data_IF_588385288870
#
_entry.id   IF_588385288870
#
_cell.length_a   1.000
_cell.length_b   1.000
_cell.length_c   1.000
_cell.angle_alpha   90.00
_cell.angle_beta   90.00
_cell.angle_gamma   90.00
#
_symmetry.space_group_name_H-M   'P 1'
#
loop_
_entity.id
_entity.type
_entity.pdbx_description
1 polymer ?
#
# COMPACT_ATOMS: atom_id res chain seq x y z
N UNK A 1 10.16 -30.95 -4.96
CA UNK A 1 9.70 -29.87 -4.24
C UNK A 1 9.75 -28.47 -4.95
N UNK A 2 8.59 -27.78 -4.24
CA UNK A 2 8.69 -26.47 -5.08
C UNK A 2 10.10 -25.56 -4.29
N UNK A 3 10.14 -24.52 -5.09
CA UNK A 3 11.32 -23.48 -4.77
C UNK A 3 11.21 -23.19 -3.00
N UNK A 4 11.87 -23.22 -2.31
CA UNK A 4 12.10 -22.68 -0.76
C UNK A 4 11.78 -21.22 -0.71
N UNK A 5 10.53 -20.35 -0.95
CA UNK A 5 10.08 -19.24 -1.00
C UNK A 5 8.77 -19.09 -1.15
N UNK A 6 8.37 -18.21 0.15
CA UNK A 6 7.00 -18.41 0.30
C UNK A 6 6.58 -16.89 1.09
N UNK A 7 5.07 -16.14 0.62
CA UNK A 7 4.97 -14.55 1.10
C UNK A 7 3.48 -15.63 2.06
N UNK A 8 3.80 -15.02 3.20
CA UNK A 8 2.74 -14.90 4.52
C UNK A 8 1.87 -13.48 4.46
N UNK A 9 0.13 -14.16 4.80
CA UNK A 9 -0.21 -12.70 4.85
C UNK A 9 -1.02 -12.81 6.17
N UNK A 10 -0.94 -12.02 7.27
CA UNK A 10 -1.10 -11.92 8.31
C UNK A 10 -2.56 -10.79 8.25
N UNK A 11 -3.73 -11.72 8.86
CA UNK A 11 -4.85 -11.17 8.53
C UNK A 11 -5.35 -10.11 10.26
N UNK A 12 -4.58 -10.65 11.21
CA UNK A 12 -4.29 -10.00 12.60
C UNK A 12 -3.83 -8.92 12.12
N UNK A 13 -2.74 -8.81 11.67
CA UNK A 13 -2.15 -7.47 11.84
C UNK A 13 -2.56 -6.32 10.89
N UNK A 14 -3.36 -6.74 9.84
CA UNK A 14 -4.58 -6.10 8.90
C UNK A 14 -5.05 -5.51 10.21
N UNK A 15 -6.44 -6.46 10.54
CA UNK A 15 -7.18 -5.92 11.38
C UNK A 15 -6.38 -4.94 12.32
N UNK A 16 -5.33 -4.95 12.90
CA UNK A 16 -4.72 -4.01 13.68
C UNK A 16 -4.58 -3.14 13.24
N UNK A 17 -4.40 -2.97 12.02
CA UNK A 17 -3.81 -1.87 11.65
C UNK A 17 -4.89 -1.12 11.05
N UNK A 18 -6.47 -1.75 10.62
CA UNK A 18 -7.41 -0.99 10.07
C UNK A 18 -7.83 -0.35 11.94
N UNK A 19 -8.09 -1.26 13.10
CA UNK A 19 -8.34 -0.54 13.71
C UNK A 19 -6.88 0.95 14.36
N UNK A 20 -6.27 1.73 14.33
CA UNK A 20 -4.95 1.88 14.41
C UNK A 20 -5.51 3.14 13.58
N UNK A 21 -5.79 3.20 12.25
CA UNK A 21 -6.40 4.00 11.49
C UNK A 21 -7.59 4.78 12.06
N UNK A 22 -8.62 3.72 12.44
CA UNK A 22 -9.91 3.97 13.24
C UNK A 22 -9.81 4.88 14.38
N UNK A 23 -8.63 4.76 15.03
CA UNK A 23 -8.39 4.84 16.50
C UNK A 23 -7.71 6.77 16.24
N UNK A 24 -6.78 6.71 15.20
CA UNK A 24 -6.49 8.02 14.51
C UNK A 24 -7.21 8.94 14.10
N UNK A 25 -8.21 8.90 13.80
CA UNK A 25 -9.56 9.52 13.12
C UNK A 25 -11.04 8.71 13.60
N UNK A 26 -11.25 9.24 15.06
CA UNK A 26 -12.44 8.24 15.36
C UNK A 26 -13.37 8.73 15.25
N UNK A 27 -13.59 10.10 14.48
CA UNK A 27 -14.95 10.96 13.98
C UNK A 27 -15.05 10.49 12.73
N UNK A 28 -14.04 9.70 11.54
CA UNK A 28 -14.31 9.96 10.54
C UNK A 28 -14.41 7.96 9.94
N UNK A 29 -15.25 8.23 8.84
CA UNK A 29 -15.14 6.96 8.19
C UNK A 29 -14.17 6.49 7.48
N UNK A 30 -13.59 4.63 7.38
CA UNK A 30 -12.61 4.50 6.63
C UNK A 30 -12.71 3.84 5.59
N UNK A 31 -12.50 4.65 4.28
CA UNK A 31 -12.10 3.83 2.78
C UNK A 31 -10.99 2.87 3.09
N UNK A 32 -11.39 1.34 3.05
CA UNK A 32 -10.19 0.85 3.17
C UNK A 32 -9.52 0.63 1.69
N UNK A 33 -8.07 1.61 1.22
CA UNK A 33 -7.40 1.31 0.01
C UNK A 33 -7.16 0.16 -0.05
N UNK A 34 -7.51 -1.07 -1.60
CA UNK A 34 -7.35 -2.28 -2.20
C UNK A 34 -7.14 -2.02 -3.69
N UNK A 35 -6.49 -0.88 -3.75
CA UNK A 35 -6.52 -0.90 -5.47
C UNK A 35 -5.14 -1.87 -5.44
N UNK A 36 -4.58 -1.95 -6.31
CA UNK A 36 -3.47 -3.17 -7.22
C UNK A 36 -3.22 -3.80 -6.19
N UNK A 37 -4.98 -4.92 -6.47
CA UNK A 37 -4.78 -6.55 -6.00
C UNK A 37 -4.45 -6.24 -4.34
N UNK A 38 -4.54 -5.22 -3.48
CA UNK A 38 -4.73 -5.02 -2.43
C UNK A 38 -3.50 -4.56 -1.74
N UNK A 39 -2.65 -4.05 -2.35
CA UNK A 39 -1.52 -3.76 -2.75
C UNK A 39 -0.16 -4.82 -2.94
N UNK A 40 -0.93 -5.84 -3.77
CA UNK A 40 -0.05 -6.90 -3.74
C UNK A 40 -0.28 -8.37 -2.84
N UNK A 41 -1.01 -7.96 -1.82
CA UNK A 41 -1.32 -8.81 -1.07
C UNK A 41 -2.57 -10.07 -1.44
N UNK A 42 -3.28 -9.61 -2.40
CA UNK A 42 -4.35 -10.29 -2.76
C UNK A 42 -5.79 -9.84 -2.60
N UNK A 43 -6.42 -9.43 -3.17
CA UNK A 43 -7.82 -8.79 -3.13
C UNK A 43 -8.68 -9.74 -1.96
N UNK A 44 -8.81 -11.30 -2.78
CA UNK A 44 -9.62 -12.14 -2.16
C UNK A 44 -8.90 -12.34 -0.75
N UNK A 45 -8.00 -12.66 -0.45
CA UNK A 45 -7.04 -12.73 0.67
C UNK A 45 -7.32 -11.87 1.94
N UNK A 46 -7.29 -10.80 1.58
CA UNK A 46 -7.58 -9.49 2.24
C UNK A 46 -8.86 -9.07 3.06
N UNK A 47 -9.70 -9.76 2.05
CA UNK A 47 -10.89 -8.83 2.20
C UNK A 47 -11.69 -9.39 3.83
N UNK A 48 -11.18 -10.28 4.19
CA UNK A 48 -11.68 -11.03 5.76
C UNK A 48 -10.99 -10.23 6.80
N UNK A 49 -9.98 -9.78 6.56
CA UNK A 49 -9.33 -8.61 7.45
C UNK A 49 -9.82 -7.26 8.03
N UNK A 50 -10.20 -7.07 6.43
CA UNK A 50 -11.41 -5.71 5.87
C UNK A 50 -12.68 -5.39 6.49
N UNK A 51 -13.13 -6.46 6.97
CA UNK A 51 -14.60 -6.64 7.10
C UNK A 51 -15.00 -5.49 8.14
N UNK A 52 -14.17 -4.89 8.60
CA UNK A 52 -14.55 -3.95 9.88
C UNK A 52 -14.10 -2.56 9.55
N UNK A 53 -13.95 -2.17 8.22
CA UNK A 53 -13.87 -1.21 7.13
C UNK A 53 -15.23 -0.60 6.87
N UNK A 54 -15.53 0.91 6.90
CA UNK A 54 -16.36 1.20 6.08
C UNK A 54 -16.82 1.31 5.21
N UNK A 55 -15.80 1.27 4.21
CA UNK A 55 -16.11 1.21 2.54
C UNK A 55 -14.47 0.47 2.14
N UNK A 56 -14.51 0.23 0.66
CA UNK A 56 -13.61 -0.28 0.34
C UNK A 56 -13.72 0.76 -1.22
N UNK A 57 -11.83 1.09 -1.02
CA UNK A 57 -11.67 1.98 -2.33
C UNK A 57 -10.45 1.52 -2.95
N UNK A 58 -10.59 1.74 -4.90
CA UNK A 58 -10.20 0.65 -5.60
C UNK A 58 -10.14 1.42 -6.91
N UNK A 59 -10.16 1.00 -7.54
CA UNK A 59 -9.53 1.34 -9.42
C UNK A 59 -10.72 0.95 -10.22
N UNK A 60 -10.57 -0.41 -10.18
CA UNK A 60 -10.83 -1.42 -11.44
C UNK A 60 -12.61 -1.59 -11.48
N UNK A 61 -13.19 -1.83 -12.26
CA UNK A 61 -14.55 -2.31 -12.19
C UNK A 61 -14.77 -4.19 -12.19
N UNK A 62 -13.75 -4.52 -12.90
CA UNK A 62 -13.25 -6.05 -12.48
C UNK A 62 -13.32 -6.72 -11.27
N UNK A 63 -12.35 -5.41 -10.13
CA UNK A 63 -11.75 -5.51 -8.76
C UNK A 63 -13.28 -5.14 -8.14
N UNK A 64 -14.16 -4.45 -8.15
CA UNK A 64 -15.49 -4.12 -7.52
C UNK A 64 -16.31 -5.15 -7.77
N UNK A 65 -16.66 -5.47 -9.22
CA UNK A 65 -17.14 -7.00 -8.90
C UNK A 65 -16.67 -8.27 -8.40
N UNK A 66 -15.54 -8.32 -8.41
CA UNK A 66 -14.68 -9.76 -7.62
C UNK A 66 -14.81 -9.27 -6.51
N UNK A 67 -15.21 -8.31 -5.87
CA UNK A 67 -15.97 -8.03 -4.62
C UNK A 67 -16.91 -7.58 -3.78
N UNK A 68 -17.96 -7.78 -5.27
CA UNK A 68 -19.16 -8.15 -4.76
C UNK A 68 -19.67 -9.53 -4.60
N UNK A 69 -18.83 -10.19 -5.23
CA UNK A 69 -18.82 -11.87 -5.54
C UNK A 69 -18.72 -12.46 -4.36
N UNK A 70 -17.47 -11.65 -3.48
CA UNK A 70 -17.12 -12.35 -2.32
C UNK A 70 -17.61 -11.91 -0.97
N UNK A 71 -18.85 -11.10 -1.36
CA UNK A 71 -19.97 -10.93 -0.55
C UNK A 71 -19.81 -10.10 -0.11
N UNK A 72 -19.15 -8.47 -0.47
CA UNK A 72 -19.03 -7.63 0.16
C UNK A 72 -20.20 -6.30 -0.01
N UNK A 73 -20.86 -5.98 1.13
CA UNK A 73 -22.16 -5.56 1.16
C UNK A 73 -21.86 -4.16 1.28
N UNK A 74 -20.73 -3.48 2.26
CA UNK A 74 -20.82 -2.32 1.98
C UNK A 74 -20.27 -1.22 0.54
N UNK A 75 -20.02 -0.51 1.11
CA UNK A 75 -19.77 1.26 -0.01
C UNK A 75 -17.86 0.47 -0.67
N UNK A 76 -18.29 1.23 -2.01
CA UNK A 76 -17.30 0.93 -2.64
C UNK A 76 -16.85 1.86 -3.79
N UNK A 77 -15.78 2.62 -3.33
CA UNK A 77 -15.65 3.85 -4.56
C UNK A 77 -14.49 3.82 -5.66
N UNK A 78 -14.80 4.06 -6.63
CA UNK A 78 -13.72 4.01 -7.85
C UNK A 78 -13.09 5.33 -7.62
N UNK A 79 -11.45 5.27 -7.15
CA UNK A 79 -10.56 6.46 -6.76
C UNK A 79 -10.33 7.21 -8.05
N UNK A 80 -10.01 6.89 -9.60
CA UNK A 80 -10.23 7.84 -10.63
C UNK A 80 -11.64 7.84 -11.76
N UNK A 81 -12.71 7.18 -10.92
CA UNK A 81 -13.96 7.84 -11.46
C UNK A 81 -14.23 6.02 -12.80
N UNK A 82 -15.22 6.93 -13.71
CA UNK A 82 -15.54 6.00 -14.88
C UNK A 82 -14.77 6.58 -15.65
N UNK A 83 -14.29 6.16 -16.82
CA UNK A 83 -13.85 6.51 -18.06
C UNK A 83 -14.35 6.69 -19.48
N UNK A 84 -15.61 5.67 -19.81
CA UNK A 84 -16.40 5.41 -20.53
C UNK A 84 -18.05 5.38 -20.15
N UNK A 85 -18.89 6.13 -20.90
CA UNK A 85 -20.24 6.11 -20.62
C UNK A 85 -21.07 4.93 -19.49
N UNK A 86 -20.33 3.77 -20.81
CA UNK A 86 -20.84 1.88 -20.03
C UNK A 86 -20.38 1.69 -18.92
N UNK A 87 -19.48 2.56 -18.35
CA UNK A 87 -19.27 1.99 -17.32
C UNK A 87 -19.97 2.91 -16.17
N UNK A 88 -20.88 3.72 -16.18
CA UNK A 88 -22.04 4.31 -14.96
C UNK A 88 -22.96 3.40 -15.08
N UNK A 89 -23.05 2.29 -15.94
CA UNK A 89 -24.05 1.24 -16.18
C UNK A 89 -23.85 0.53 -15.23
N UNK A 90 -22.20 -0.14 -14.70
CA UNK A 90 -21.89 -1.02 -13.87
C UNK A 90 -21.18 -0.07 -12.47
N UNK A 91 -21.31 0.86 -12.57
CA UNK A 91 -21.51 1.79 -11.10
C UNK A 91 -22.83 1.85 -10.70
N UNK A 92 -24.00 1.90 -11.44
CA UNK A 92 -25.39 1.44 -11.01
C UNK A 92 -25.64 0.05 -10.53
N UNK A 93 -25.23 -0.81 -11.14
CA UNK A 93 -25.45 -2.05 -11.38
C UNK A 93 -24.62 -2.82 -9.76
N UNK A 94 -23.55 -2.49 -9.82
CA UNK A 94 -22.73 -2.61 -8.39
C UNK A 94 -22.87 -2.01 -7.31
N UNK A 95 -23.56 -0.86 -7.22
CA UNK A 95 -24.21 0.49 -6.18
C UNK A 95 -22.48 0.74 -6.02
N UNK A 96 -21.59 1.34 -6.96
CA UNK A 96 -20.68 2.39 -6.22
C UNK A 96 -21.00 3.76 -6.40
N UNK A 97 -19.57 3.96 -5.13
CA UNK A 97 -19.81 5.52 -5.73
C UNK A 97 -18.30 5.80 -6.64
N UNK A 98 -18.18 6.89 -7.49
CA UNK A 98 -17.22 7.17 -7.74
C UNK A 98 -16.36 8.63 -7.75
N UNK A 99 -15.43 8.88 -8.02
CA UNK A 99 -14.41 9.92 -8.27
C UNK A 99 -15.46 11.00 -9.42
N UNK A 100 -15.80 12.15 -9.51
CA UNK A 100 -15.40 12.92 -10.70
C UNK A 100 -14.25 14.34 -10.58
N UNK A 101 -13.91 14.19 -11.40
CA UNK A 101 -11.96 15.00 -11.49
C UNK A 101 -11.82 15.50 -12.65
N UNK A 102 -12.63 15.56 -13.38
CA UNK A 102 -12.95 16.64 -14.75
C UNK A 102 -14.42 16.64 -15.41
N UNK A 103 -14.70 17.81 -16.18
CA UNK A 103 -15.71 17.77 -17.06
C UNK A 103 -16.06 16.47 -18.29
N UNK A 104 -15.25 15.94 -18.53
CA UNK A 104 -15.80 14.65 -19.62
C UNK A 104 -16.48 13.63 -18.68
N UNK A 105 -16.09 13.31 -16.87
CA UNK A 105 -17.17 12.29 -16.60
C UNK A 105 -18.63 13.31 -16.13
N UNK A 106 -18.28 14.55 -15.74
CA UNK A 106 -20.07 15.39 -15.90
C UNK A 106 -20.74 15.34 -16.77
N UNK A 107 -20.00 15.30 -18.29
CA UNK A 107 -20.73 15.01 -19.70
C UNK A 107 -21.24 13.72 -19.70
N UNK A 108 -20.41 12.72 -18.99
CA UNK A 108 -21.23 11.77 -19.24
C UNK A 108 -22.53 11.02 -18.50
N UNK A 109 -21.96 11.93 -17.20
CA UNK A 109 -23.01 11.14 -16.22
C UNK A 109 -24.38 12.35 -16.61
N UNK A 110 -24.33 13.49 -17.31
CA UNK A 110 -25.52 14.22 -17.91
C UNK A 110 -26.24 13.78 -18.74
N UNK A 111 -25.60 12.72 -19.52
CA UNK A 111 -26.27 12.33 -20.68
C UNK A 111 -26.87 10.06 -20.20
N UNK A 112 -26.25 10.01 -19.22
CA UNK A 112 -26.64 8.43 -18.66
C UNK A 112 -28.16 8.54 -18.46
N UNK A 113 -28.70 7.54 -18.79
CA UNK A 113 -29.72 6.83 -18.47
C UNK A 113 -29.57 5.82 -17.20
N UNK A 114 -29.92 6.23 -16.09
CA UNK A 114 -29.89 5.79 -14.97
C UNK A 114 -31.09 5.34 -14.35
N UNK A 115 -31.61 4.09 -13.59
CA UNK A 115 -32.40 4.23 -12.46
C UNK A 115 -32.08 4.43 -11.28
N UNK A 116 -30.95 4.04 -11.39
CA UNK A 116 -30.78 5.15 -10.00
C UNK A 116 -29.82 6.24 -9.57
N UNK A 117 -29.99 6.63 -8.65
CA UNK A 117 -28.69 8.73 -8.77
C UNK A 117 -27.21 7.47 -8.33
N UNK A 118 -26.04 8.63 -8.94
CA UNK A 118 -24.97 8.25 -8.40
C UNK A 118 -24.62 9.28 -7.38
N UNK A 119 -23.96 8.27 -6.00
CA UNK A 119 -23.17 8.96 -5.01
C UNK A 119 -21.74 9.65 -6.05
N UNK A 120 -21.33 10.53 -5.85
CA UNK A 120 -20.48 11.20 -6.38
C UNK A 120 -19.17 11.47 -5.64
N UNK A 121 -17.54 11.71 -5.78
CA UNK A 121 -16.66 12.37 -4.62
C UNK A 121 -16.47 13.37 -5.50
N UNK A 122 -16.59 14.96 -5.57
CA UNK A 122 -15.97 15.85 -6.82
C UNK A 122 -14.64 16.03 -6.07
N UNK A 123 -13.56 15.93 -7.26
CA UNK A 123 -12.44 15.95 -6.90
C UNK A 123 -11.39 17.45 -7.24
N UNK A 124 -10.87 18.23 -5.95
CA UNK A 124 -10.42 19.31 -6.40
C UNK A 124 -8.79 18.77 -6.09
N UNK A 125 -8.02 19.68 -7.02
CA UNK A 125 -6.86 19.27 -7.41
C UNK A 125 -6.16 20.93 -6.74
N UNK A 126 -5.69 20.21 -5.55
CA UNK A 126 -5.28 21.73 -3.92
C UNK A 126 -3.75 21.47 -4.33
N UNK A 127 -2.80 21.18 -5.31
CA UNK A 127 -1.32 21.30 -5.32
C UNK A 127 -0.75 19.86 -6.13
N UNK A 128 -1.36 18.70 -6.16
CA UNK A 128 -0.71 17.84 -6.15
C UNK A 128 -0.09 17.38 -8.07
N UNK A 129 -1.38 18.13 -8.48
CA UNK A 129 -1.24 18.13 -9.99
C UNK A 129 -1.56 16.87 -10.98
N UNK A 130 -2.17 16.16 -10.13
CA UNK A 130 -2.45 14.75 -10.78
C UNK A 130 -3.81 14.38 -11.30
N UNK A 131 -4.90 14.47 -10.91
CA UNK A 131 -6.34 14.59 -10.99
C UNK A 131 -6.67 15.61 -9.92
N UNK A 132 -8.36 16.24 -10.31
CA UNK A 132 -9.06 17.06 -9.90
C UNK A 132 -9.27 18.71 -11.11
N UNK A 133 -10.21 18.92 -10.38
CA UNK A 133 -10.20 20.50 -11.20
C UNK A 133 -9.53 21.14 -10.29
N UNK A 134 -9.45 22.58 -10.98
CA UNK A 134 -8.49 23.57 -10.65
C UNK A 134 -9.83 24.15 -9.54
N UNK A 135 -9.06 24.66 -8.22
CA UNK A 135 -9.64 25.40 -7.41
C UNK A 135 -11.04 26.42 -7.56
N UNK A 136 -10.38 27.01 -8.61
CA UNK A 136 -11.29 27.78 -9.36
C UNK A 136 -12.66 27.59 -10.54
N UNK A 137 -12.36 26.04 -10.94
CA UNK A 137 -13.34 25.76 -11.89
C UNK A 137 -14.69 24.62 -10.59
N UNK A 138 -13.83 24.33 -9.40
CA UNK A 138 -14.13 23.60 -8.88
C UNK A 138 -15.65 23.76 -8.49
N UNK A 139 -16.20 25.21 -8.21
CA UNK A 139 -17.41 25.44 -8.13
C UNK A 139 -18.24 25.71 -9.11
N UNK A 140 -17.77 25.78 -10.07
CA UNK A 140 -18.53 25.62 -11.27
C UNK A 140 -19.06 23.91 -11.79
N UNK A 141 -18.21 22.63 -11.69
CA UNK A 141 -18.33 21.88 -11.07
C UNK A 141 -18.86 21.15 -10.09
N UNK A 142 -19.22 21.96 -9.15
CA UNK A 142 -19.94 21.69 -8.11
C UNK A 142 -21.27 21.73 -8.43
N UNK A 143 -21.63 22.98 -9.25
CA UNK A 143 -23.28 23.51 -9.44
C UNK A 143 -23.44 23.08 -10.50
N UNK A 144 -23.13 22.66 -11.55
CA UNK A 144 -23.52 21.54 -12.58
C UNK A 144 -23.73 19.72 -11.94
N UNK A 145 -22.96 19.49 -10.95
CA UNK A 145 -23.37 18.10 -10.81
C UNK A 145 -24.66 18.28 -10.00
N UNK A 146 -24.79 19.23 -9.22
CA UNK A 146 -26.02 19.48 -7.94
C UNK A 146 -26.94 19.46 -8.84
N UNK A 147 -27.03 20.04 -10.30
CA UNK A 147 -28.26 20.28 -11.27
C UNK A 147 -28.78 18.62 -12.14
N UNK A 148 -27.69 17.64 -11.78
CA UNK A 148 -27.55 16.50 -12.49
C UNK A 148 -28.87 15.34 -11.82
N UNK A 149 -30.33 15.13 -12.36
CA UNK A 149 -31.19 14.20 -11.49
C UNK A 149 -30.07 12.97 -11.64
N UNK A 150 -29.22 12.77 -12.46
CA UNK A 150 -28.31 11.65 -12.41
C UNK A 150 -27.60 11.54 -11.09
N UNK A 151 -27.56 12.74 -10.46
CA UNK A 151 -26.47 12.49 -8.77
C UNK A 151 -27.54 12.61 -7.91
N UNK A 152 -27.45 11.84 -6.76
CA UNK A 152 -28.23 11.92 -5.64
C UNK A 152 -27.45 12.66 -4.35
N UNK A 153 -26.14 12.63 -4.33
CA UNK A 153 -24.65 12.94 -3.40
C UNK A 153 -23.47 13.66 -3.78
N UNK A 154 -23.10 14.59 -3.64
CA UNK A 154 -21.77 15.15 -3.65
C UNK A 154 -20.86 15.48 -2.45
N UNK A 155 -19.67 14.36 -2.26
CA UNK A 155 -18.84 14.64 -1.13
C UNK A 155 -18.01 15.38 -1.93
N UNK A 156 -16.85 16.03 -1.61
CA UNK A 156 -15.89 16.46 -1.38
C UNK A 156 -14.78 16.22 -1.24
N UNK A 157 -13.30 16.28 -1.87
CA UNK A 157 -12.53 15.48 -2.10
C UNK A 157 -10.94 16.04 -2.55
N UNK A 158 -10.29 15.96 -2.21
CA UNK A 158 -8.93 16.19 -2.33
C UNK A 158 -7.70 15.29 -2.01
N UNK A 159 -6.13 15.58 -2.30
CA UNK A 159 -5.01 14.21 -1.79
C UNK A 159 -3.74 15.18 -1.37
N UNK A 160 -3.49 14.92 -0.31
CA UNK A 160 -2.01 15.93 0.20
C UNK A 160 -1.09 15.17 -0.70
N UNK A 161 -0.26 16.20 -0.70
CA UNK A 161 0.61 15.84 -1.74
C UNK A 161 2.29 15.46 -0.86
N UNK A 162 2.14 16.30 0.19
CA UNK A 162 3.11 16.53 0.95
C UNK A 162 2.51 16.03 2.72
N UNK A 163 1.64 15.26 2.91
CA UNK A 163 0.91 14.98 4.36
C UNK A 163 2.42 14.28 5.05
N UNK A 164 3.16 13.58 4.48
CA UNK A 164 4.39 13.13 4.59
C UNK A 164 5.85 14.07 5.37
N UNK A 165 5.67 14.83 5.02
CA UNK A 165 6.58 15.52 4.71
C UNK A 165 6.73 16.87 5.34
N UNK A 166 8.00 17.85 5.45
CA UNK A 166 7.98 19.30 6.32
C UNK A 166 6.99 20.44 5.94
N UNK A 167 6.65 20.18 4.73
CA UNK A 167 5.86 21.23 4.26
C UNK A 167 3.79 21.10 4.67
N UNK A 168 3.95 19.70 5.27
CA UNK A 168 2.55 19.34 5.87
C UNK A 168 1.47 19.76 4.96
N UNK A 169 0.59 19.79 5.22
CA UNK A 169 -0.87 19.78 4.72
C UNK A 169 -1.88 21.29 4.56
N UNK A 170 -1.13 22.48 5.17
CA UNK A 170 -1.41 23.81 5.81
C UNK A 170 -1.87 24.47 4.45
N UNK A 171 -1.05 24.21 3.56
CA UNK A 171 -1.44 25.13 2.22
C UNK A 171 -2.75 24.11 1.54
N UNK A 172 -2.76 22.98 1.18
CA UNK A 172 -3.81 22.22 0.51
C UNK A 172 -4.78 22.45 1.30
N UNK A 173 -4.90 22.45 2.41
CA UNK A 173 -6.55 22.91 3.49
C UNK A 173 -6.60 24.13 3.32
N UNK A 174 -5.59 25.15 3.21
CA UNK A 174 -6.31 26.23 3.53
C UNK A 174 -6.95 26.70 2.04
N UNK A 175 -6.75 26.37 0.54
CA UNK A 175 -6.89 26.30 -0.53
C UNK A 175 -8.42 25.60 -0.78
N UNK A 176 -8.50 24.58 -0.35
CA UNK A 176 -9.70 23.34 -0.11
C UNK A 176 -10.44 24.14 0.79
N UNK A 177 -10.44 24.68 2.03
CA UNK A 177 -11.59 25.16 2.60
C UNK A 177 -12.08 27.01 2.21
N UNK A 178 -11.26 27.50 1.24
CA UNK A 178 -11.50 28.79 0.37
C UNK A 178 -12.86 28.63 -0.31
N UNK A 179 -12.49 27.43 -0.92
CA UNK A 179 -13.51 27.30 -1.77
C UNK A 179 -14.74 26.54 -2.00
N UNK A 180 -14.46 25.75 -0.86
CA UNK A 180 -15.61 24.63 -0.50
C UNK A 180 -16.50 25.29 1.23
N UNK A 181 -15.78 26.12 1.77
CA UNK A 181 -16.37 26.60 2.96
C UNK A 181 -17.86 26.94 3.08
N UNK A 182 -18.82 27.01 1.49
CA UNK A 182 -19.93 27.17 1.96
C UNK A 182 -21.01 26.06 0.95
N UNK A 183 -19.82 25.07 0.64
CA UNK A 183 -20.14 24.04 -0.16
C UNK A 183 -21.11 22.71 0.99
N UNK A 184 -22.02 22.15 0.53
CA UNK A 184 -22.66 21.04 1.46
C UNK A 184 -21.96 19.69 1.21
N UNK A 185 -22.17 18.61 1.51
CA UNK A 185 -21.02 17.35 1.45
C UNK A 185 -20.28 16.77 2.30
N UNK A 186 -20.66 15.65 2.58
CA UNK A 186 -18.68 15.12 3.51
C UNK A 186 -17.97 15.45 2.77
N UNK A 187 -16.51 15.10 3.47
CA UNK A 187 -15.38 15.56 2.84
C UNK A 187 -14.15 14.64 3.20
N UNK A 188 -13.41 13.94 1.96
CA UNK A 188 -12.33 13.34 1.98
C UNK A 188 -11.45 13.64 1.57
N UNK A 189 -10.37 13.88 2.41
CA UNK A 189 -8.79 14.60 2.51
C UNK A 189 -8.07 13.36 2.84
N UNK A 190 -8.40 12.95 3.74
CA UNK A 190 -6.66 11.75 4.56
C UNK A 190 -6.17 11.05 4.07
N UNK A 191 -4.96 10.51 3.67
CA UNK A 191 -4.30 9.96 2.96
C UNK A 191 -3.61 9.06 3.90
N UNK A 192 -3.16 7.78 4.40
CA UNK A 192 -2.41 7.44 5.42
C UNK A 192 -1.39 8.01 6.12
N UNK A 193 -0.65 9.14 5.56
CA UNK A 193 0.26 10.08 6.25
C UNK A 193 -0.73 11.04 6.78
N UNK A 194 -1.31 11.49 6.50
CA UNK A 194 -2.56 12.73 6.95
C UNK A 194 -3.15 12.45 7.85
N UNK A 195 -3.83 10.73 8.37
CA UNK A 195 -4.44 10.29 9.17
C UNK A 195 -4.03 10.01 10.29
N UNK A 196 -1.92 9.73 10.39
CA UNK A 196 -0.89 9.54 11.22
C UNK A 196 -0.33 10.27 11.85
N UNK A 197 -0.50 11.70 11.18
CA UNK A 197 0.16 12.64 11.49
C UNK A 197 -0.89 14.00 11.65
N UNK A 198 -2.14 14.06 11.18
CA UNK A 198 -2.91 15.32 11.22
C UNK A 198 -4.22 14.94 11.48
N UNK A 199 -4.91 13.87 11.32
CA UNK A 199 -6.58 13.84 11.67
C UNK A 199 -7.01 14.10 12.81
N UNK A 200 -5.68 14.02 14.02
CA UNK A 200 -6.45 14.99 15.34
C UNK A 200 -6.41 17.03 15.47
N UNK A 201 -5.45 17.19 14.54
CA UNK A 201 -5.91 18.58 14.48
C UNK A 201 -7.10 19.02 14.07
N UNK A 202 -7.53 19.63 14.66
CA UNK A 202 -8.85 20.51 14.67
C UNK A 202 -9.56 20.87 13.80
N UNK A 203 -8.61 21.50 13.02
CA UNK A 203 -8.94 22.36 11.45
C UNK A 203 -8.95 21.19 10.66
N UNK A 204 -8.46 20.12 10.66
CA UNK A 204 -8.90 18.98 9.60
C UNK A 204 -10.16 18.14 10.05
N UNK A 205 -11.34 18.76 9.22
CA UNK A 205 -12.73 18.34 9.47
C UNK A 205 -12.61 17.32 8.07
N UNK A 206 -12.98 15.76 8.69
CA UNK A 206 -13.18 14.76 7.58
C UNK A 206 -14.26 14.25 8.45
N UNK A 207 -15.01 13.35 6.83
CA UNK A 207 -15.75 12.16 7.26
C UNK A 207 -15.54 11.01 6.51
N UNK A 208 -14.83 11.04 6.18
CA UNK A 208 -14.08 10.02 5.36
C UNK A 208 -12.46 10.06 5.19
N UNK A 209 -11.75 9.30 5.87
CA UNK A 209 -10.39 8.84 5.76
C UNK A 209 -10.00 7.42 4.67
N UNK A 210 -8.68 7.62 3.86
CA UNK A 210 -8.50 6.69 3.10
C UNK A 210 -7.05 6.11 3.28
N UNK A 211 -6.80 5.53 4.07
CA UNK A 211 -5.42 4.98 4.34
C UNK A 211 -5.44 3.82 3.27
N UNK A 212 -4.27 3.87 3.07
CA UNK A 212 -3.65 2.57 1.56
C UNK A 212 -2.20 2.03 2.50
N UNK A 213 -1.02 2.62 2.83
CA UNK A 213 0.09 1.54 2.79
C UNK A 213 0.10 1.67 4.71
N UNK A 214 -0.59 2.46 5.63
CA UNK A 214 -0.26 2.09 6.69
C UNK A 214 -1.45 0.91 6.91
N UNK A 215 -2.23 0.61 6.42
CA UNK A 215 -3.34 -1.01 6.25
C UNK A 215 -2.39 -2.20 6.42
N UNK A 216 -1.70 -1.69 5.70
CA UNK A 216 -0.35 -3.24 5.21
C UNK A 216 0.95 -3.10 6.41
N UNK A 217 0.59 -2.04 7.09
CA UNK A 217 2.41 -2.22 8.08
C UNK A 217 3.41 -1.25 7.65
N UNK A 218 3.08 -1.06 6.63
CA UNK A 218 4.32 -0.04 6.50
C UNK A 218 4.35 1.31 6.72
N UNK A 219 5.73 2.32 6.92
CA UNK A 219 5.09 3.86 7.07
C UNK A 219 5.09 4.48 6.34
N UNK A 220 4.09 5.33 6.25
CA UNK A 220 4.14 6.19 5.49
C UNK A 220 5.02 7.62 4.81
N UNK A 221 5.66 7.44 5.92
CA UNK A 221 6.73 8.59 6.11
C UNK A 221 8.13 8.26 6.58
N UNK A 222 8.32 6.93 6.27
CA UNK A 222 9.62 6.37 6.85
C UNK A 222 10.70 7.08 5.25
N UNK A 223 11.90 7.27 6.15
CA UNK A 223 12.67 6.86 7.56
C UNK A 223 12.75 8.04 8.56
N UNK A 224 11.32 8.81 8.53
CA UNK A 224 11.12 9.97 9.46
C UNK A 224 10.43 9.06 10.74
N UNK A 225 9.76 8.82 10.29
CA UNK A 225 9.23 7.64 11.38
C UNK A 225 8.80 6.06 11.06
N UNK A 226 9.24 4.75 11.61
CA UNK A 226 9.59 3.39 11.56
C UNK A 226 7.71 2.95 11.51
N UNK A 227 7.78 2.02 11.01
CA UNK A 227 6.36 1.47 11.64
C UNK A 227 6.10 1.16 12.90
N UNK A 228 7.01 0.85 13.50
CA UNK A 228 6.86 0.97 15.29
C UNK A 228 6.17 2.19 15.94
N UNK A 229 6.79 2.87 15.24
CA UNK A 229 6.16 4.11 16.05
C UNK A 229 4.60 4.45 15.65
N UNK A 230 4.37 4.14 14.61
CA UNK A 230 3.11 4.42 14.11
C UNK A 230 2.03 2.97 15.10
N UNK A 231 2.84 2.14 15.24
CA UNK A 231 1.88 1.27 15.99
C UNK A 231 1.48 0.27 15.04
N UNK A 232 2.24 -0.19 13.50
CA UNK A 232 1.41 -0.56 12.63
C UNK A 232 2.41 -2.08 12.82
N UNK A 233 2.03 -3.19 12.54
CA UNK A 233 2.42 -4.41 12.14
C UNK A 233 2.27 -5.13 10.65
N UNK A 234 3.65 -5.55 10.37
CA UNK A 234 3.89 -6.10 9.05
C UNK A 234 2.67 -6.84 8.49
N UNK A 235 1.69 -6.85 7.33
CA UNK A 235 1.07 -8.04 6.90
C UNK A 235 1.48 -8.52 5.86
N UNK A 236 2.66 -8.44 5.11
CA UNK A 236 3.29 -8.88 4.34
C UNK A 236 4.46 -9.58 4.73
N UNK A 237 4.98 -10.70 5.22
CA UNK A 237 6.23 -11.46 5.25
C UNK A 237 6.75 -12.20 3.69
N UNK A 238 7.65 -12.23 3.57
CA UNK A 238 8.56 -12.69 2.30
C UNK A 238 9.60 -13.41 3.06
N UNK A 239 9.87 -14.90 3.30
CA UNK A 239 10.39 -15.91 3.48
C UNK A 239 10.94 -16.71 2.25
N UNK A 240 12.00 -16.97 2.64
CA UNK A 240 13.12 -17.98 1.64
C UNK A 240 14.18 -18.59 2.25
N UNK A 241 14.68 -19.79 1.77
CA UNK A 241 15.80 -20.67 2.84
C UNK A 241 17.34 -20.58 1.84
N UNK A 242 18.17 -20.77 2.36
CA UNK A 242 19.86 -21.22 1.92
C UNK A 242 19.71 -22.15 1.01
N UNK A 243 19.78 -22.20 0.12
CA UNK A 243 20.11 -23.34 -0.42
C UNK A 243 21.22 -23.95 -0.78
N UNK A 244 22.35 -23.37 -1.09
CA UNK A 244 23.90 -23.46 -0.82
C UNK A 244 24.46 -21.87 0.15
N UNK A 245 25.88 -22.59 0.91
CA UNK A 245 26.50 -22.23 1.36
C UNK A 245 27.96 -22.13 0.57
N UNK A 246 28.58 -21.15 0.35
CA UNK A 246 30.24 -20.80 -0.05
C UNK A 246 30.61 -20.02 0.79
N UNK A 247 32.77 -20.42 0.77
CA UNK A 247 33.67 -20.04 1.47
C UNK A 247 34.20 -19.30 0.42
N UNK A 248 34.57 -17.65 1.07
CA UNK A 248 35.22 -17.17 0.08
C UNK A 248 36.87 -16.42 1.02
N UNK A 249 37.63 -16.83 0.22
CA UNK A 249 39.18 -16.12 0.52
C UNK A 249 39.07 -14.32 0.37
N UNK A 250 39.85 -13.54 1.03
CA UNK A 250 40.15 -12.43 0.58
C UNK A 250 40.82 -12.13 -0.90
N UNK A 251 39.51 -11.07 -1.43
CA UNK A 251 39.84 -11.11 -2.91
C UNK A 251 38.37 -11.66 -3.63
N UNK A 252 38.03 -12.70 -3.17
CA UNK A 252 36.55 -13.32 -3.91
C UNK A 252 35.80 -12.51 -4.30
N UNK A 253 34.95 -12.91 -5.39
CA UNK A 253 34.19 -11.89 -5.75
C UNK A 253 32.85 -12.59 -5.72
N UNK A 254 31.63 -11.65 -5.36
CA UNK A 254 30.19 -12.52 -5.36
C UNK A 254 29.49 -11.45 -6.75
N UNK A 255 28.85 -12.69 -7.35
CA UNK A 255 27.27 -12.28 -8.10
C UNK A 255 28.21 -11.55 -9.92
N UNK A 256 27.17 -11.02 -10.20
CA UNK A 256 27.31 -10.38 -11.68
C UNK A 256 28.46 -8.94 -11.67
N UNK A 257 29.36 -9.38 -12.61
CA UNK A 257 29.95 -7.91 -12.30
C UNK A 257 30.84 -8.41 -11.53
N UNK A 258 31.44 -8.81 -10.65
CA UNK A 258 31.80 -9.04 -9.61
C UNK A 258 32.41 -7.85 -8.45
N UNK A 259 30.57 -7.36 -7.99
CA UNK A 259 30.18 -5.94 -7.51
C UNK A 259 30.87 -5.99 -6.02
N UNK A 260 31.05 -7.28 -5.57
CA UNK A 260 31.27 -7.15 -4.24
C UNK A 260 32.82 -8.27 -3.90
N UNK A 261 33.63 -7.73 -3.36
CA UNK A 261 34.66 -8.16 -2.91
C UNK A 261 34.70 -8.53 -1.74
N UNK A 262 35.47 -9.44 -1.31
CA UNK A 262 35.77 -10.50 0.06
C UNK A 262 36.63 -9.35 0.67
N UNK A 263 36.90 -8.64 1.99
CA UNK A 263 37.93 -7.88 2.32
C UNK A 263 38.52 -8.87 3.56
N UNK A 264 37.85 -10.00 4.13
CA UNK A 264 38.51 -11.15 4.62
C UNK A 264 37.74 -12.54 4.45
N UNK A 265 37.93 -13.73 5.06
CA UNK A 265 37.14 -15.21 4.84
C UNK A 265 35.73 -14.68 5.52
N UNK A 266 34.75 -15.12 4.51
CA UNK A 266 33.70 -14.98 4.58
C UNK A 266 32.91 -16.24 4.42
N UNK A 267 31.92 -16.55 4.84
CA UNK A 267 30.55 -17.21 4.92
C UNK A 267 29.42 -16.35 3.79
N UNK A 268 29.33 -16.87 2.93
CA UNK A 268 28.18 -16.26 2.22
C UNK A 268 26.56 -17.66 1.87
N UNK A 269 25.28 -17.20 2.44
CA UNK A 269 24.36 -18.21 2.12
C UNK A 269 24.03 -17.70 0.75
N UNK A 270 23.75 -17.84 -0.30
CA UNK A 270 22.85 -18.35 -1.03
C UNK A 270 21.21 -18.70 -1.43
N UNK A 271 20.28 -17.90 -1.54
CA UNK A 271 18.84 -18.04 -1.03
C UNK A 271 18.17 -17.81 -1.96
N UNK A 272 16.99 -18.68 -2.00
CA UNK A 272 16.09 -18.90 -3.25
C UNK A 272 15.46 -18.42 -3.38
N UNK A 273 15.72 -16.62 -3.36
CA UNK A 273 14.76 -15.48 -4.20
C UNK A 273 15.49 -14.40 -4.49
N UNK A 274 14.88 -14.02 -5.71
CA UNK A 274 15.50 -12.76 -7.34
C UNK A 274 14.67 -12.12 -7.08
N UNK A 275 14.91 -11.23 -8.28
CA UNK A 275 13.97 -9.88 -8.98
C UNK A 275 12.75 -10.90 -9.73
N UNK A 276 13.18 -11.49 -10.20
CA UNK A 276 11.78 -12.48 -10.48
C UNK A 276 10.88 -13.22 -9.87
N UNK A 277 10.93 -12.86 -8.78
CA UNK A 277 9.80 -13.23 -7.25
C UNK A 277 9.32 -11.70 -6.56
N UNK A 278 9.68 -10.64 -6.91
CA UNK A 278 9.76 -9.76 -6.39
C UNK A 278 10.30 -8.80 -6.10
N UNK A 279 11.64 -9.38 -5.84
CA UNK A 279 12.79 -8.87 -4.86
C UNK A 279 13.51 -6.94 -5.85
N UNK A 280 13.77 -6.45 -5.32
CA UNK A 280 14.25 -5.53 -5.75
C UNK A 280 15.54 -5.46 -6.63
N UNK A 281 15.94 -5.33 -7.82
CA UNK A 281 16.89 -5.75 -8.71
C UNK A 281 18.00 -4.96 -8.14
N UNK A 282 17.26 -3.91 -7.83
CA UNK A 282 18.48 -2.21 -7.34
C UNK A 282 18.96 -2.46 -6.08
N UNK A 283 18.62 -3.23 -5.20
CA UNK A 283 18.71 -3.71 -3.85
C UNK A 283 20.58 -3.29 -3.99
N UNK A 284 21.49 -2.63 -2.90
CA UNK A 284 22.56 -2.65 -2.93
C UNK A 284 23.08 -3.94 -2.35
N UNK A 285 24.56 -4.21 -2.00
CA UNK A 285 25.20 -4.88 -1.05
C UNK A 285 24.98 -4.17 0.15
N UNK A 286 24.47 -5.01 1.59
CA UNK A 286 24.17 -3.93 2.85
C UNK A 286 22.73 -3.91 2.95
N UNK A 287 21.95 -4.65 1.99
CA UNK A 287 20.21 -4.48 2.20
C UNK A 287 19.94 -5.52 3.61
N UNK A 288 18.91 -4.93 4.36
CA UNK A 288 19.45 -5.93 5.58
C UNK A 288 18.13 -6.83 4.99
N UNK A 289 18.54 -8.18 5.79
CA UNK A 289 18.07 -9.54 6.03
C UNK A 289 17.99 -10.14 7.77
N UNK A 290 17.00 -11.00 8.11
CA UNK A 290 17.46 -11.60 8.57
C UNK A 290 17.68 -12.83 8.24
N UNK A 291 18.39 -13.80 9.01
CA UNK A 291 18.78 -15.20 9.33
C UNK A 291 18.58 -15.98 10.29
N UNK A 292 17.47 -16.85 10.51
CA UNK A 292 17.33 -17.73 11.39
C UNK A 292 16.95 -16.71 12.94
N UNK A 293 16.35 -15.41 11.95
CA UNK A 293 15.75 -14.44 13.10
C UNK A 293 17.00 -13.52 13.87
N UNK A 294 18.08 -13.20 12.95
CA UNK A 294 19.32 -12.65 13.17
C UNK A 294 19.70 -11.80 12.17
N UNK A 295 19.45 -10.71 12.19
CA UNK A 295 20.06 -9.52 11.18
C UNK A 295 21.63 -9.67 10.63
N UNK A 296 21.32 -9.25 9.40
CA UNK A 296 22.42 -9.61 8.39
C UNK A 296 22.03 -8.52 7.17
N UNK A 297 22.94 -9.27 6.24
CA UNK A 297 22.76 -8.32 5.04
C UNK A 297 22.97 -8.78 3.66
N UNK A 298 22.41 -8.19 2.25
CA UNK A 298 22.62 -8.76 1.32
C UNK A 298 24.62 -8.60 1.34
N UNK A 299 24.76 -9.50 0.07
CA UNK A 299 26.17 -9.34 -0.87
C UNK A 299 26.00 -9.58 -2.26
N UNK A 300 27.16 -8.47 -2.41
CA UNK A 300 26.49 -8.66 -4.15
C UNK A 300 25.10 -7.86 -4.89
N UNK A 301 25.35 -8.23 -6.01
CA UNK A 301 23.84 -7.76 -7.17
C UNK A 301 23.21 -8.88 -6.78
N UNK A 302 21.38 -8.16 -6.98
CA UNK A 302 20.53 -9.49 -6.90
C UNK A 302 20.15 -9.80 -8.07
N UNK A 303 20.19 -11.30 -8.30
CA UNK A 303 20.10 -12.19 -9.83
C UNK A 303 19.13 -12.50 -9.61
N UNK A 304 18.49 -13.16 -11.12
CA UNK A 304 16.81 -13.31 -11.41
C UNK A 304 16.31 -13.90 -10.09
N UNK A 305 16.85 -15.07 -9.98
CA UNK A 305 16.31 -16.04 -9.02
C UNK A 305 17.10 -16.30 -7.70
N UNK A 306 18.05 -15.83 -7.28
CA UNK A 306 18.99 -15.77 -6.17
C UNK A 306 19.43 -14.48 -5.82
N UNK A 307 19.77 -14.39 -4.11
CA UNK A 307 20.56 -13.40 -3.96
C UNK A 307 21.65 -14.24 -2.71
N UNK A 308 22.42 -13.46 -2.53
CA UNK A 308 23.30 -13.76 -1.57
C UNK A 308 23.77 -12.94 -0.22
N UNK A 309 23.43 -13.83 0.69
CA UNK A 309 23.61 -12.86 2.28
C UNK A 309 24.72 -13.46 3.34
N UNK A 310 24.91 -12.75 3.66
CA UNK A 310 26.20 -12.63 4.44
C UNK A 310 25.75 -13.35 5.83
N UNK A 311 26.97 -14.68 5.74
CA UNK A 311 26.64 -15.47 7.05
C UNK A 311 27.40 -15.41 8.02
N UNK A 312 28.63 -14.77 7.84
CA UNK A 312 29.98 -15.14 8.11
C UNK A 312 30.03 -15.08 9.96
N UNK A 313 29.31 -14.49 10.62
CA UNK A 313 28.72 -14.56 12.14
C UNK A 313 28.31 -15.21 12.26
N UNK A 314 27.43 -15.79 11.96
CA UNK A 314 26.14 -17.05 11.90
C UNK A 314 25.91 -18.16 12.17
N UNK A 315 27.64 -18.96 12.38
CA UNK A 315 27.90 -20.15 12.74
C UNK A 315 26.76 -21.64 12.32
N UNK A 316 25.80 -20.71 12.98
CA UNK A 316 24.81 -22.46 12.88
C UNK A 316 23.72 -21.83 11.77
N UNK A 317 23.76 -21.15 10.92
CA UNK A 317 22.96 -20.79 9.55
C UNK A 317 23.72 -21.70 8.27
N UNK A 318 23.18 -22.23 7.76
CA UNK A 318 23.42 -23.24 6.64
C UNK A 318 22.71 -23.73 5.43
N UNK A 319 22.60 -24.69 4.51
CA UNK A 319 21.51 -25.13 4.03
C UNK A 319 20.11 -25.09 4.30
N UNK A 320 19.02 -24.42 4.42
CA UNK A 320 18.09 -24.92 5.32
C UNK A 320 17.88 -23.64 6.08
N UNK A 321 18.53 -23.07 6.30
CA UNK A 321 18.11 -21.48 7.18
C UNK A 321 17.20 -20.90 6.52
N UNK A 322 16.39 -20.28 7.40
CA UNK A 322 15.11 -19.44 6.72
C UNK A 322 16.12 -17.62 6.48
N UNK A 323 15.72 -17.80 5.62
CA UNK A 323 15.85 -16.03 5.55
C UNK A 323 15.23 -14.98 5.24
N UNK A 324 14.51 -14.12 6.20
CA UNK A 324 13.34 -13.43 5.93
C UNK A 324 13.42 -11.74 5.17
N UNK A 325 13.32 -11.62 4.05
CA UNK A 325 13.62 -10.74 3.30
C UNK A 325 12.67 -9.14 3.50
N UNK A 326 11.80 -9.57 4.06
CA UNK A 326 10.66 -8.45 4.70
C UNK A 326 9.78 -8.61 5.39
N UNK A 327 9.20 -8.27 6.73
CA UNK A 327 8.41 -8.37 7.16
C UNK A 327 9.24 -9.51 8.69
N UNK A 328 8.16 -10.21 9.20
CA UNK A 328 8.49 -11.32 10.05
C UNK A 328 9.01 -12.85 9.59
N UNK A 329 10.17 -13.07 10.40
CA UNK A 329 10.42 -14.93 10.47
C UNK A 329 9.22 -15.75 10.82
N UNK A 330 8.95 -16.81 10.46
CA UNK A 330 8.02 -17.65 10.45
C UNK A 330 8.49 -19.16 11.66
N UNK A 331 10.02 -19.07 11.52
CA UNK A 331 10.25 -19.83 12.35
C UNK A 331 10.84 -19.55 14.20
N UNK A 332 10.98 -18.47 14.20
CA UNK A 332 11.31 -18.06 15.70
C UNK A 332 10.34 -17.21 16.60
N UNK A 333 10.47 -17.21 17.60
CA UNK A 333 9.68 -16.68 18.57
C UNK A 333 9.89 -15.50 19.28
N UNK A 334 11.41 -15.47 18.93
CA UNK A 334 11.64 -13.90 18.69
C UNK A 334 10.95 -12.49 18.33
N UNK A 335 10.01 -11.87 18.94
CA UNK A 335 9.89 -10.38 18.11
C UNK A 335 10.33 -9.12 17.67
N UNK A 336 11.82 -9.46 17.73
CA UNK A 336 12.48 -8.67 17.34
C UNK A 336 13.33 -8.97 16.13
N UNK A 337 13.16 -9.65 15.29
CA UNK A 337 13.89 -10.17 14.55
C UNK A 337 13.26 -10.18 13.43
N UNK A 338 12.63 -9.35 12.94
CA UNK A 338 12.30 -8.73 11.32
C UNK A 338 12.58 -7.77 10.71
N UNK A 339 12.80 -7.91 9.57
CA UNK A 339 12.87 -6.70 8.82
C UNK A 339 11.90 -6.02 7.96
N UNK A 340 11.89 -4.32 8.32
CA UNK A 340 10.69 -3.59 7.71
C UNK A 340 11.03 -3.57 6.22
N UNK A 341 10.00 -4.25 5.35
CA UNK A 341 9.82 -3.39 3.47
C UNK A 341 10.18 -2.44 3.88
N UNK A 342 10.15 -1.09 4.80
CA UNK A 342 10.31 0.10 4.47
C UNK A 342 12.50 0.12 4.65
N UNK A 343 12.89 -0.43 4.98
CA UNK A 343 13.86 -0.65 5.47
C UNK A 343 14.45 -1.02 4.22
N UNK A 344 14.47 -1.99 3.47
CA UNK A 344 14.66 -2.62 2.19
C UNK A 344 13.93 -1.74 1.23
N UNK A 345 13.08 -0.92 0.85
CA UNK A 345 12.78 -0.24 0.03
C UNK A 345 13.65 1.31 0.25
N UNK A 346 13.76 1.37 1.39
CA UNK A 346 14.81 2.99 1.61
C UNK A 346 16.55 2.02 1.06
N UNK A 347 17.11 1.22 1.22
CA UNK A 347 18.22 0.72 1.14
C UNK A 347 18.06 0.81 -0.77
N UNK A 348 16.77 0.04 -1.03
CA UNK A 348 17.00 0.34 -2.78
C UNK A 348 16.91 1.31 -3.09
N UNK A 349 16.44 2.41 -2.75
CA UNK A 349 16.03 3.86 -2.99
C UNK A 349 14.36 4.04 -3.54
N UNK A 350 13.58 3.19 -3.14
CA UNK A 350 12.07 3.43 -3.47
C UNK A 350 11.17 2.78 -2.25
N UNK A 351 10.05 2.84 -2.52
CA UNK A 351 9.22 2.66 -1.21
C UNK A 351 8.37 1.73 -0.91
N UNK A 352 7.58 0.88 0.19
CA UNK A 352 7.36 0.29 0.58
C UNK A 352 5.89 -0.78 -0.12
N UNK A 353 5.27 0.79 -1.00
CA UNK A 353 4.61 0.43 -1.98
C UNK A 353 4.72 -0.52 -3.52
N UNK A 354 6.13 -0.29 -3.53
CA UNK A 354 6.32 -0.67 -5.07
C UNK A 354 7.02 -2.39 -4.07
N UNK A 355 7.58 -2.38 -3.36
CA UNK A 355 7.88 -4.10 -3.33
C UNK A 355 6.84 -4.65 -2.59
N UNK A 356 5.82 -4.34 -2.33
CA UNK A 356 4.59 -5.43 -1.91
C UNK A 356 3.84 -5.34 -3.02
N UNK A 357 3.82 -4.34 -3.94
CA UNK A 357 3.21 -4.37 -5.87
C UNK A 357 3.79 -5.88 -6.61
N UNK A 358 5.11 -5.02 -6.06
CA UNK A 358 6.19 -6.10 -7.15
C UNK A 358 5.95 -7.78 -6.70
N UNK A 359 5.20 -7.93 -5.63
CA UNK A 359 5.16 -9.67 -4.93
C UNK A 359 4.98 -10.48 -6.39
N UNK A 360 5.56 -11.16 -6.74
CA UNK A 360 5.49 -12.21 -8.42
C UNK A 360 4.51 -13.00 -8.03
N UNK A 361 3.41 -13.53 -8.94
CA UNK A 361 2.45 -14.85 -9.41
C UNK A 361 3.24 -15.76 -8.60
N UNK A 362 4.27 -15.89 -8.81
CA UNK A 362 5.17 -17.14 -8.90
C UNK A 362 5.46 -17.52 -7.62
N UNK A 363 5.35 -16.68 -6.54
CA UNK A 363 5.63 -17.11 -5.45
C UNK A 363 4.57 -17.69 -4.44
N UNK A 364 4.29 -18.50 -3.75
CA UNK A 364 3.49 -19.19 -3.06
C UNK A 364 3.09 -18.41 -1.84
N UNK A 365 1.73 -18.08 -2.01
CA UNK A 365 1.49 -17.09 -0.51
C UNK A 365 0.27 -17.97 0.53
N UNK A 366 0.29 -17.92 1.42
CA UNK A 366 -0.08 -18.62 2.61
C UNK A 366 -0.55 -17.51 3.48
N UNK A 367 -1.81 -17.62 4.26
CA UNK A 367 -2.85 -16.42 4.32
C UNK A 367 -3.20 -16.96 5.88
N UNK A 368 -2.29 -16.41 7.48
CA UNK A 368 -2.71 -16.71 8.70
C UNK A 368 -3.93 -15.67 9.03
N UNK A 369 -4.92 -16.77 9.67
CA UNK A 369 -5.80 -16.42 10.00
C UNK A 369 -6.25 -16.94 11.45
N UNK A 370 -5.15 -16.29 12.72
CA UNK A 370 -5.77 -17.46 13.72
C UNK A 370 -6.72 -16.48 14.27
N UNK A 371 -7.25 -16.91 15.22
CA UNK A 371 -8.64 -16.47 15.66
C UNK A 371 -8.13 -15.39 17.04
#
# INVERSE_FOLDING_TARGET
>A
MPRPIQATIDLQALRHNLAQMKSAAPDALVWAVVKANAYGHGLERVLQGLRAADGLALLDLADAERVRQLGWRGPILLLEGAFETRDLEWCSRLNLWHVVHCEAQIDMLAVHKTHQAHRVFLKMNTGMNRLGFTPQAFRAAWTRLNALPQVDEISLMSHFSDADGDKGISAAMAIFQEFTHDLSGERSLCNSAAVLRHAKDAKVRVDWVRPGIALYGSSPDYPAHSPAHWALKPVMSLNAAIIAVQHLQVGDTVGYGSAFVADRPMRIGVVACGYADGYPRHAPTGTPVCVDGVRSRTVGRVSMDMITVDITDLPHADRGSEVTLWGLPTKTSMPSAGVSIDEVASAAGTVGYELMSALAARVPVTVLDSP
#
